data_IF_464310024308
#
_entry.id   IF_464310024308
#
_cell.length_a   1.000
_cell.length_b   1.000
_cell.length_c   1.000
_cell.angle_alpha   90.00
_cell.angle_beta   90.00
_cell.angle_gamma   90.00
#
_symmetry.space_group_name_H-M   'P 1'
#
loop_
_entity.id
_entity.type
_entity.pdbx_description
1 polymer ?
#
# COMPACT_ATOMS: atom_id res chain seq x y z
N UNK A 1 -19.73 8.12 -4.52
CA UNK A 1 -19.47 9.14 -3.63
C UNK A 1 -18.08 9.45 -4.36
N UNK A 2 -17.94 10.72 -4.55
CA UNK A 2 -16.84 11.69 -5.41
C UNK A 2 -15.80 11.93 -4.37
N UNK A 3 -14.78 10.92 -4.14
CA UNK A 3 -13.40 11.50 -3.48
C UNK A 3 -12.01 12.17 -4.16
N UNK A 4 -12.14 13.31 -3.69
CA UNK A 4 -10.92 13.96 -3.89
C UNK A 4 -9.97 13.46 -3.29
N UNK A 5 -8.54 12.75 -3.83
CA UNK A 5 -7.07 12.51 -3.02
C UNK A 5 -5.71 13.18 -3.61
N UNK A 6 -5.03 13.30 -2.83
CA UNK A 6 -3.64 13.83 -2.74
C UNK A 6 -2.73 12.95 -2.05
N UNK A 7 -1.24 13.07 -2.98
CA UNK A 7 -0.72 12.13 -1.71
C UNK A 7 0.95 12.59 -2.23
N UNK A 8 1.90 12.92 -1.32
CA UNK A 8 3.34 13.09 -1.30
C UNK A 8 3.84 12.64 -0.23
N UNK A 9 5.28 11.89 -0.76
CA UNK A 9 6.24 10.90 0.06
C UNK A 9 7.22 12.06 -0.17
N UNK A 10 8.19 11.77 0.72
CA UNK A 10 9.62 12.65 0.63
C UNK A 10 10.41 11.73 1.63
N UNK A 11 11.96 11.67 1.01
CA UNK A 11 12.68 11.19 1.79
C UNK A 11 13.48 11.49 3.08
N UNK A 12 13.07 13.08 3.29
CA UNK A 12 13.37 13.71 4.39
C UNK A 12 15.09 13.78 4.29
N UNK A 13 15.44 14.54 5.36
CA UNK A 13 17.04 14.98 5.70
C UNK A 13 17.83 13.79 5.66
N UNK A 14 17.91 12.62 6.45
CA UNK A 14 18.18 11.84 7.31
C UNK A 14 18.25 10.60 6.98
N UNK A 15 17.77 10.07 5.99
CA UNK A 15 17.58 8.83 5.43
C UNK A 15 18.06 8.76 3.79
N UNK A 16 19.10 7.91 3.38
CA UNK A 16 19.61 7.56 2.43
C UNK A 16 18.57 7.21 0.99
N UNK A 17 17.44 6.53 1.66
CA UNK A 17 16.36 5.65 0.74
C UNK A 17 14.62 6.38 1.26
N UNK A 18 13.88 6.67 0.51
CA UNK A 18 12.54 6.55 1.14
C UNK A 18 11.53 5.42 0.99
N UNK A 19 11.41 4.80 2.19
CA UNK A 19 10.63 3.42 2.16
C UNK A 19 9.19 3.24 2.06
N UNK A 20 8.75 4.79 2.30
CA UNK A 20 6.88 5.26 1.64
C UNK A 20 6.39 4.09 0.75
N UNK A 21 5.31 3.90 0.55
CA UNK A 21 4.42 3.78 -0.65
C UNK A 21 3.22 4.22 -0.59
N UNK A 22 2.76 4.54 -1.78
CA UNK A 22 1.36 5.17 -1.78
C UNK A 22 0.11 4.46 -2.50
N UNK A 23 -0.65 4.05 -2.85
CA UNK A 23 -1.88 4.05 -3.09
C UNK A 23 -2.94 4.90 -3.05
N UNK A 24 -3.67 5.65 -4.38
CA UNK A 24 -4.76 6.32 -4.85
C UNK A 24 -5.81 5.86 -5.80
N UNK A 25 -6.64 4.78 -4.98
CA UNK A 25 -7.84 5.04 -6.09
C UNK A 25 -9.09 5.26 -5.58
N UNK A 26 -9.21 7.16 -6.03
CA UNK A 26 -10.79 7.75 -5.58
C UNK A 26 -11.91 6.55 -5.83
N UNK A 27 -11.89 6.66 -7.23
CA UNK A 27 -13.35 5.82 -7.95
C UNK A 27 -13.51 4.64 -7.34
N UNK A 28 -12.45 3.98 -6.08
CA UNK A 28 -13.02 2.55 -5.62
C UNK A 28 -13.39 2.77 -3.99
N UNK A 29 -12.55 4.34 -3.59
CA UNK A 29 -12.74 4.48 -1.97
C UNK A 29 -11.37 3.74 -1.68
N UNK A 30 -10.66 3.47 -2.14
CA UNK A 30 -9.59 2.95 -1.66
C UNK A 30 -8.27 4.08 -1.69
N UNK A 31 -7.63 3.99 -0.58
CA UNK A 31 -5.83 4.73 -0.02
C UNK A 31 -5.45 3.68 0.41
N UNK A 32 -4.01 3.71 0.19
CA UNK A 32 -3.03 3.51 1.52
C UNK A 32 -1.60 3.57 0.90
N UNK A 33 -1.24 3.79 2.56
CA UNK A 33 0.15 4.03 3.19
C UNK A 33 0.72 2.94 3.85
N UNK A 34 1.89 2.38 3.04
CA UNK A 34 2.87 1.56 3.63
C UNK A 34 4.53 2.14 3.79
N UNK A 35 4.46 2.21 5.15
CA UNK A 35 5.57 2.43 5.57
C UNK A 35 6.77 1.11 6.09
N UNK A 36 7.72 0.75 4.96
CA UNK A 36 8.81 -0.04 5.04
C UNK A 36 9.57 0.41 6.18
N UNK A 37 10.35 -0.70 7.16
CA UNK A 37 10.65 -0.76 8.35
C UNK A 37 12.40 -0.72 7.92
N UNK A 38 13.16 0.46 8.29
CA UNK A 38 14.19 1.07 8.15
C UNK A 38 15.17 0.14 9.01
N UNK A 39 16.40 -0.17 8.66
CA UNK A 39 17.57 -1.20 9.23
C UNK A 39 17.39 -2.54 8.72
N UNK A 40 15.96 -2.86 8.31
CA UNK A 40 16.14 -3.67 7.32
C UNK A 40 16.44 -4.44 6.05
N UNK A 41 17.26 -4.84 5.50
CA UNK A 41 17.40 -5.21 4.26
C UNK A 41 16.35 -4.93 3.06
N UNK A 42 15.78 -3.84 2.03
CA UNK A 42 14.65 -4.12 1.27
C UNK A 42 13.16 -3.42 2.11
N UNK A 43 13.33 -2.51 3.04
CA UNK A 43 11.98 -1.76 3.45
C UNK A 43 10.63 -0.85 2.52
N UNK A 44 11.84 -0.65 1.53
CA UNK A 44 11.44 0.46 0.35
C UNK A 44 10.97 -0.83 -1.16
N UNK A 45 11.37 -2.25 -0.78
CA UNK A 45 10.34 -3.39 -1.73
C UNK A 45 9.60 -3.55 -0.84
N UNK A 46 9.45 -3.70 0.45
CA UNK A 46 8.83 -4.67 1.05
C UNK A 46 6.93 -3.58 1.22
N UNK A 47 7.23 -2.55 1.20
CA UNK A 47 6.22 -1.49 0.81
C UNK A 47 5.74 -1.13 -0.13
N UNK A 48 6.64 -1.23 -1.37
CA UNK A 48 5.85 -1.62 -2.22
C UNK A 48 5.03 -2.49 -2.73
N UNK A 49 5.72 -3.41 -2.20
CA UNK A 49 4.70 -4.86 -2.60
C UNK A 49 3.32 -5.13 -1.58
N UNK A 50 3.51 -4.46 -0.40
CA UNK A 50 2.11 -4.34 -0.09
C UNK A 50 1.32 -3.45 -0.44
N UNK A 51 1.69 -1.96 -0.78
CA UNK A 51 0.70 -1.53 -1.95
C UNK A 51 0.23 -1.97 -3.11
N UNK A 52 1.18 -3.03 -3.88
CA UNK A 52 1.16 -3.51 -5.02
C UNK A 52 -0.58 -4.69 -5.10
N UNK A 53 0.03 -5.07 -4.31
CA UNK A 53 -1.13 -6.36 -3.56
C UNK A 53 -2.13 -6.00 -3.05
N UNK A 54 -2.49 -4.82 -2.33
CA UNK A 54 -3.92 -4.09 -2.07
C UNK A 54 -4.30 -3.80 -3.74
N UNK A 55 -3.78 -2.95 -4.24
CA UNK A 55 -4.12 -2.61 -5.30
C UNK A 55 -4.97 -3.85 -6.27
N UNK A 56 -3.99 -4.59 -6.53
CA UNK A 56 -4.36 -5.80 -7.51
C UNK A 56 -5.23 -6.66 -6.90
N UNK A 57 -5.76 -6.93 -5.33
CA UNK A 57 -6.64 -7.32 -4.75
C UNK A 57 -7.93 -6.65 -4.95
N UNK A 58 -8.10 -5.30 -4.47
CA UNK A 58 -8.76 -4.58 -4.60
C UNK A 58 -9.76 -4.15 -5.47
N UNK A 59 -8.92 -4.07 -6.97
CA UNK A 59 -9.42 -3.93 -8.31
C UNK A 59 -9.87 -4.47 -8.80
N UNK A 60 -10.13 -6.41 -8.00
CA UNK A 60 -10.71 -7.48 -8.32
C UNK A 60 -12.41 -7.41 -7.69
N UNK A 61 -12.77 -6.81 -6.59
CA UNK A 61 -13.57 -6.42 -5.69
C UNK A 61 -14.82 -5.46 -6.62
N UNK A 62 -16.09 -6.07 -5.96
CA UNK A 62 -16.99 -4.65 -6.17
C UNK A 62 -16.76 -3.39 -5.73
N UNK A 63 -17.42 -2.63 -6.52
CA UNK A 63 -16.91 -0.90 -5.96
C UNK A 63 -17.84 -1.08 -4.68
N UNK A 64 -17.31 0.25 -3.51
CA UNK A 64 -18.01 0.50 -2.41
C UNK A 64 -18.15 -1.05 -1.30
N UNK A 65 -17.60 -2.06 -1.70
CA UNK A 65 -17.40 -3.42 -1.08
C UNK A 65 -15.98 -3.66 -0.39
N UNK A 66 -15.30 -2.86 -0.33
CA UNK A 66 -13.76 -3.28 -0.28
C UNK A 66 -13.93 -3.37 1.01
N UNK A 67 -14.19 -2.73 2.11
CA UNK A 67 -14.01 -2.79 3.89
C UNK A 67 -13.75 -3.92 4.48
N UNK A 68 -15.00 -4.93 3.85
CA UNK A 68 -14.98 -6.10 4.61
C UNK A 68 -13.61 -7.33 4.10
N UNK A 69 -13.03 -6.38 2.94
CA UNK A 69 -12.11 -7.90 2.39
C UNK A 69 -10.49 -7.32 2.84
N UNK A 70 -10.30 -5.97 3.22
CA UNK A 70 -9.55 -5.60 3.91
C UNK A 70 -8.21 -6.20 4.74
N UNK A 71 -9.13 -7.39 5.60
CA UNK A 71 -8.06 -7.82 6.45
C UNK A 71 -7.33 -9.09 5.64
N UNK A 72 -8.61 -10.27 4.43
CA UNK A 72 -7.75 -10.76 3.91
C UNK A 72 -6.68 -10.34 2.64
N UNK A 73 -6.74 -8.91 2.49
CA UNK A 73 -5.92 -8.62 1.46
C UNK A 73 -4.65 -7.74 1.94
N UNK A 74 -4.68 -7.44 3.19
CA UNK A 74 -3.62 -7.22 4.32
C UNK A 74 -2.91 -8.00 4.46
N UNK A 75 -3.40 -9.93 4.85
CA UNK A 75 -2.76 -10.83 4.81
C UNK A 75 -2.42 -11.45 3.76
N UNK A 76 -2.91 -11.19 2.55
CA UNK A 76 -2.53 -11.38 1.04
C UNK A 76 -0.92 -10.65 1.01
N UNK A 77 -1.14 -9.40 1.30
CA UNK A 77 -0.29 -8.40 1.24
C UNK A 77 1.20 -9.15 2.12
N UNK A 78 0.94 -9.58 3.78
CA UNK A 78 2.09 -10.28 4.29
C UNK A 78 2.70 -11.19 3.91
N UNK A 79 1.84 -12.33 3.33
CA UNK A 79 2.13 -13.43 2.66
C UNK A 79 3.15 -13.57 1.17
N UNK A 80 2.61 -12.08 0.77
CA UNK A 80 3.52 -11.99 -0.61
C UNK A 80 5.28 -11.22 -0.27
N UNK A 81 5.12 -10.42 0.80
CA UNK A 81 6.63 -10.17 1.59
C UNK A 81 7.55 -11.04 1.80
N UNK A 82 6.73 -11.99 2.42
CA UNK A 82 7.61 -13.15 2.84
C UNK A 82 8.15 -13.95 1.86
N UNK A 83 7.58 -14.07 0.74
CA UNK A 83 7.93 -15.08 -0.12
C UNK A 83 8.83 -14.36 -1.46
N UNK A 84 9.34 -12.69 -0.96
CA UNK A 84 10.18 -11.95 -1.92
C UNK A 84 11.55 -12.24 -1.72
#
# INVERSE_FOLDING_TARGET
MDIRVAGRTDVGRARSRNEDALLQRPGRGVVAVADGMGGHAAGDIASRIAVDVVDDRTASLPDGEVAPYLRETVEAAHEAILRA
#
